data_IF_005772690472
#
_entry.id   IF_005772690472
#
_cell.length_a   1.000
_cell.length_b   1.000
_cell.length_c   1.000
_cell.angle_alpha   90.00
_cell.angle_beta   90.00
_cell.angle_gamma   90.00
#
_symmetry.space_group_name_H-M   'P 1'
#
loop_
_entity.id
_entity.type
_entity.pdbx_description
1 polymer ?
#
# COMPACT_ATOMS: atom_id res chain seq x y z
N UNK A 1 26.63 -18.31 -25.32
CA UNK A 1 26.42 -16.86 -25.14
C UNK A 1 25.05 -16.55 -24.94
N UNK A 2 24.47 -15.63 -24.04
CA UNK A 2 23.24 -15.93 -23.45
C UNK A 2 23.10 -14.56 -24.19
N UNK A 3 21.72 -14.11 -25.11
CA UNK A 3 21.50 -12.72 -25.51
C UNK A 3 20.90 -12.46 -24.95
N UNK A 4 21.08 -11.27 -23.52
CA UNK A 4 20.25 -10.63 -22.78
C UNK A 4 19.43 -9.77 -24.21
N UNK A 5 18.20 -10.53 -24.01
CA UNK A 5 16.68 -9.77 -24.82
C UNK A 5 16.40 -8.32 -23.87
N UNK A 6 17.06 -7.27 -25.00
CA UNK A 6 16.79 -5.91 -23.97
C UNK A 6 14.99 -5.93 -23.75
N UNK A 7 14.55 -6.41 -22.81
CA UNK A 7 12.93 -5.84 -22.56
C UNK A 7 12.84 -4.51 -22.25
N UNK A 8 12.42 -4.00 -23.40
CA UNK A 8 11.68 -2.41 -23.06
C UNK A 8 9.90 -2.65 -22.41
N UNK A 9 9.64 -2.34 -21.36
CA UNK A 9 8.83 -2.17 -20.83
C UNK A 9 7.63 -1.31 -21.47
N UNK A 10 6.27 -1.54 -21.78
CA UNK A 10 5.84 -0.54 -22.17
C UNK A 10 4.41 -0.61 -21.59
N UNK A 11 5.10 0.92 -20.61
CA UNK A 11 4.55 1.46 -19.31
C UNK A 11 3.13 1.90 -19.69
N UNK A 12 2.58 2.20 -20.47
CA UNK A 12 0.96 2.54 -21.19
C UNK A 12 -0.12 0.90 -21.09
N UNK A 13 0.65 -0.13 -21.75
CA UNK A 13 0.02 -1.29 -21.82
C UNK A 13 0.05 -2.04 -20.24
N UNK A 14 1.13 -1.79 -19.31
CA UNK A 14 1.24 -2.33 -18.40
C UNK A 14 0.04 -1.82 -17.22
N UNK A 15 0.09 -0.51 -17.39
CA UNK A 15 -0.64 0.41 -16.33
C UNK A 15 -2.56 0.09 -16.50
N UNK A 16 -2.56 -0.05 -18.27
CA UNK A 16 -3.94 -0.77 -18.38
C UNK A 16 -4.68 -1.95 -18.08
N UNK A 17 -3.30 -2.83 -18.12
CA UNK A 17 -3.36 -4.17 -17.65
C UNK A 17 -3.75 -4.54 -16.07
N UNK A 18 -3.44 -3.88 -15.13
CA UNK A 18 -3.19 -3.63 -13.82
C UNK A 18 -4.78 -3.10 -13.51
N UNK A 19 -4.78 -1.88 -14.00
CA UNK A 19 -6.11 -1.47 -13.26
C UNK A 19 -7.32 -1.63 -14.43
N UNK A 20 -7.63 -2.90 -15.31
CA UNK A 20 -8.36 -3.70 -16.11
C UNK A 20 -8.57 -5.05 -14.78
N UNK A 21 -7.38 -5.39 -14.46
CA UNK A 21 -7.11 -6.74 -13.56
C UNK A 21 -7.90 -6.17 -12.30
N UNK A 22 -7.69 -5.12 -11.39
CA UNK A 22 -8.26 -4.54 -10.43
C UNK A 22 -9.79 -4.60 -10.72
N UNK A 23 -10.22 -3.77 -11.59
CA UNK A 23 -11.43 -3.58 -11.34
C UNK A 23 -12.42 -4.76 -11.82
N UNK A 24 -11.64 -5.17 -12.73
CA UNK A 24 -12.71 -7.10 -12.77
C UNK A 24 -12.75 -7.75 -11.75
N UNK A 25 -11.44 -7.70 -10.61
CA UNK A 25 -11.55 -8.43 -9.58
C UNK A 25 -12.57 -7.91 -8.44
N UNK A 26 -12.86 -6.24 -8.45
CA UNK A 26 -13.29 -5.39 -7.32
C UNK A 26 -14.90 -6.08 -7.89
N UNK A 27 -15.60 -6.38 -8.95
CA UNK A 27 -16.88 -6.69 -9.89
C UNK A 27 -17.06 -7.75 -9.33
N UNK A 28 -15.79 -8.60 -9.34
CA UNK A 28 -16.39 -10.01 -8.55
C UNK A 28 -16.50 -10.95 -7.48
N UNK A 29 -15.63 -9.69 -7.04
CA UNK A 29 -15.89 -9.79 -5.18
C UNK A 29 -17.21 -8.95 -4.48
N UNK A 30 -17.62 -8.25 -5.67
CA UNK A 30 -19.48 -7.47 -5.10
C UNK A 30 -19.29 -6.82 -3.97
N UNK A 31 -17.33 -6.05 -4.11
CA UNK A 31 -17.34 -5.10 -2.76
C UNK A 31 -17.47 -3.73 -3.68
N UNK A 32 -17.51 -2.27 -3.00
CA UNK A 32 -18.06 -0.97 -3.39
C UNK A 32 -16.91 -0.28 -3.82
N UNK A 33 -15.71 -0.56 -3.89
CA UNK A 33 -14.17 0.08 -3.91
C UNK A 33 -12.93 -0.60 -2.62
N UNK A 34 -12.06 0.14 -2.60
CA UNK A 34 -10.73 -0.26 -2.64
C UNK A 34 -10.35 0.79 -0.98
N UNK A 35 -9.31 0.32 -0.10
CA UNK A 35 -9.02 1.21 1.17
C UNK A 35 -7.30 0.76 0.80
N UNK A 36 -6.95 1.96 0.95
CA UNK A 36 -4.65 1.86 1.30
C UNK A 36 -4.58 2.87 1.62
N UNK A 37 -3.51 2.06 2.46
CA UNK A 37 -2.23 2.55 3.65
C UNK A 37 -1.23 3.32 2.50
N UNK A 38 -1.19 4.78 2.69
CA UNK A 38 -0.28 5.56 1.85
C UNK A 38 0.96 5.95 3.00
N UNK A 39 2.10 5.38 2.79
CA UNK A 39 3.28 5.45 3.59
C UNK A 39 3.87 6.69 3.05
N UNK A 40 3.95 7.23 2.14
CA UNK A 40 4.87 8.27 1.36
C UNK A 40 6.05 8.09 0.69
N UNK A 41 6.19 6.41 0.39
CA UNK A 41 7.02 5.57 -0.41
C UNK A 41 6.30 5.38 -2.26
N UNK A 42 7.47 4.92 -2.63
CA UNK A 42 6.91 5.05 -4.06
C UNK A 42 6.07 3.99 -4.47
N UNK A 43 6.06 2.82 -3.72
CA UNK A 43 5.19 1.66 -4.18
C UNK A 43 3.55 2.26 -3.81
N UNK A 44 3.27 2.43 -2.37
CA UNK A 44 2.01 3.38 -2.73
C UNK A 44 1.83 3.90 -2.76
N UNK A 45 2.68 5.47 -3.68
CA UNK A 45 1.86 5.89 -4.68
C UNK A 45 2.11 5.77 -5.92
N UNK A 46 2.35 4.67 -6.68
CA UNK A 46 2.26 3.69 -7.80
C UNK A 46 0.69 2.78 -7.43
N UNK A 47 0.25 2.45 -6.50
CA UNK A 47 -1.02 1.84 -6.27
C UNK A 47 -1.83 2.39 -5.68
N UNK A 48 -1.44 3.51 -5.51
CA UNK A 48 -3.22 4.39 -4.76
C UNK A 48 -3.62 5.42 -6.10
N UNK A 49 -2.47 5.86 -7.13
CA UNK A 49 -2.45 6.13 -8.50
C UNK A 49 -3.21 4.99 -9.77
N UNK A 50 -2.90 3.97 -9.69
CA UNK A 50 -3.39 3.04 -10.32
C UNK A 50 -4.98 3.04 -9.71
N UNK A 51 -5.06 2.72 -8.99
CA UNK A 51 -6.79 2.85 -8.14
C UNK A 51 -7.24 3.21 -8.42
N UNK A 52 -6.71 5.04 -8.26
CA UNK A 52 -7.21 6.43 -8.88
C UNK A 52 -7.95 6.03 -10.56
N UNK A 53 -7.09 6.19 -10.93
CA UNK A 53 -7.00 5.99 -12.23
C UNK A 53 -8.41 4.84 -12.93
N UNK A 54 -8.00 3.82 -11.99
CA UNK A 54 -9.72 2.66 -12.15
C UNK A 54 -10.77 3.32 -11.83
N UNK A 55 -11.00 4.54 -11.74
CA UNK A 55 -12.26 5.26 -11.31
C UNK A 55 -12.97 4.37 -9.84
N UNK A 56 -12.91 3.58 -9.90
CA UNK A 56 -13.67 3.04 -8.51
C UNK A 56 -13.18 3.73 -7.35
N UNK A 57 -14.48 3.84 -6.10
CA UNK A 57 -13.94 4.57 -5.33
C UNK A 57 -12.69 3.87 -4.45
N UNK A 58 -12.10 5.17 -3.98
CA UNK A 58 -11.00 4.52 -2.98
C UNK A 58 -10.51 5.38 -1.79
N UNK A 59 -10.66 5.18 -0.62
CA UNK A 59 -10.41 5.51 0.33
C UNK A 59 -8.85 5.35 0.75
N UNK A 60 -7.57 6.56 0.65
CA UNK A 60 -6.34 6.89 1.17
C UNK A 60 -6.09 7.10 2.65
N UNK A 61 -5.71 6.33 3.22
CA UNK A 61 -5.53 6.47 5.33
C UNK A 61 -4.18 6.14 5.08
N UNK A 62 -3.59 7.70 6.01
CA UNK A 62 -2.17 7.70 6.99
C UNK A 62 -2.58 7.28 7.90
N UNK A 63 -1.54 6.25 8.29
CA UNK A 63 -1.31 5.78 9.29
C UNK A 63 -0.06 5.72 10.35
N UNK A 64 0.60 7.11 10.76
CA UNK A 64 1.81 7.35 11.21
C UNK A 64 1.53 6.52 12.69
N UNK A 65 2.88 5.86 13.13
CA UNK A 65 3.46 5.24 14.15
C UNK A 65 4.85 6.12 14.00
N UNK A 66 5.24 7.03 14.97
CA UNK A 66 6.30 7.63 15.15
C UNK A 66 7.20 7.33 13.99
N UNK A 67 6.34 8.12 12.71
CA UNK A 67 7.02 8.04 11.69
C UNK A 67 8.24 9.81 11.37
N UNK A 68 8.60 9.57 10.53
CA UNK A 68 9.65 10.68 10.40
C UNK A 68 8.72 12.23 9.67
N UNK A 69 8.71 12.90 9.60
CA UNK A 69 7.65 14.08 9.42
C UNK A 69 7.92 14.15 7.46
N UNK A 70 9.03 14.12 7.42
CA UNK A 70 9.08 14.04 5.92
C UNK A 70 8.34 13.20 4.97
N UNK A 71 8.43 11.91 5.84
CA UNK A 71 7.79 10.97 5.12
C UNK A 71 6.11 10.87 5.52
N UNK A 72 5.97 11.62 6.12
CA UNK A 72 4.59 11.74 6.32
C UNK A 72 3.71 12.89 5.91
N UNK A 73 4.50 13.92 4.96
CA UNK A 73 4.52 15.20 4.76
C UNK A 73 4.54 14.43 2.72
N UNK A 74 5.46 13.52 2.45
CA UNK A 74 5.20 13.26 1.12
C UNK A 74 3.96 12.65 0.82
N UNK A 75 3.51 11.83 2.07
CA UNK A 75 2.57 10.87 2.11
C UNK A 75 0.92 12.23 2.00
N UNK A 76 0.76 12.91 2.58
CA UNK A 76 0.02 14.06 2.74
C UNK A 76 -0.27 14.92 0.87
N UNK A 77 1.00 15.31 0.45
CA UNK A 77 1.37 15.95 -0.48
C UNK A 77 0.93 14.96 -1.93
N UNK A 78 1.20 13.50 -1.82
CA UNK A 78 0.60 12.55 -2.88
C UNK A 78 -1.15 12.15 -2.51
N UNK A 79 -1.63 12.43 -1.40
CA UNK A 79 -3.02 12.36 -1.26
C UNK A 79 -3.86 13.44 -1.73
N UNK A 80 -2.99 14.81 -1.69
CA UNK A 80 -3.25 16.17 -2.12
C UNK A 80 -3.45 16.31 -3.57
N UNK A 81 -2.61 15.95 -3.80
CA UNK A 81 -2.58 15.49 -5.54
C UNK A 81 -3.65 14.67 -6.37
N UNK A 82 -3.45 13.00 -5.61
CA UNK A 82 -4.45 12.46 -6.14
C UNK A 82 -6.34 13.25 -6.23
N UNK A 83 -6.88 13.94 -4.58
CA UNK A 83 -7.74 14.43 -4.41
C UNK A 83 -8.30 15.74 -5.47
N UNK A 84 -7.05 16.31 -5.62
CA UNK A 84 -6.84 16.99 -7.30
C UNK A 84 -6.71 16.69 -8.50
N UNK A 85 -7.23 15.95 -8.76
CA UNK A 85 -6.90 15.56 -9.95
C UNK A 85 -8.04 14.03 -10.33
N UNK A 86 -8.49 13.38 -9.30
CA UNK A 86 -9.40 12.65 -9.45
C UNK A 86 -10.85 12.70 -8.12
N UNK A 87 -12.11 12.59 -8.82
CA UNK A 87 -13.14 12.54 -8.33
C UNK A 87 -12.91 11.49 -7.30
N UNK A 88 -13.01 10.16 -7.40
CA UNK A 88 -13.18 8.64 -6.78
C UNK A 88 -12.31 8.46 -5.35
N UNK A 89 -11.52 9.29 -5.55
CA UNK A 89 -10.66 9.42 -3.93
C UNK A 89 -11.43 10.75 -3.13
N UNK A 90 -10.98 9.49 -1.50
CA UNK A 90 -11.21 10.12 -0.47
C UNK A 90 -9.97 9.95 0.25
N UNK A 91 -10.31 10.58 1.37
CA UNK A 91 -8.98 10.45 2.61
C UNK A 91 -8.97 10.36 3.96
N UNK A 92 -8.44 9.74 4.98
CA UNK A 92 -8.49 9.97 6.62
C UNK A 92 -7.08 9.73 7.06
N UNK A 93 -6.52 10.28 8.23
CA UNK A 93 -5.53 9.88 8.69
C UNK A 93 -6.00 9.90 10.35
N UNK A 94 -5.67 8.16 10.09
CA UNK A 94 -5.94 7.63 11.55
C UNK A 94 -4.56 7.27 12.15
N UNK A 95 -4.16 8.13 12.91
CA UNK A 95 -3.25 8.10 14.30
C UNK A 95 -3.05 7.13 14.91
N UNK A 96 -2.07 6.27 14.99
CA UNK A 96 -2.15 4.96 15.22
C UNK A 96 -0.75 4.75 16.85
N UNK A 97 -0.62 5.67 16.25
CA UNK A 97 0.91 5.88 17.60
C UNK A 97 0.44 5.79 18.83
N UNK A 98 -0.85 6.21 19.40
CA UNK A 98 -1.12 6.16 21.36
C UNK A 98 -1.58 4.51 21.47
N UNK A 99 -1.93 3.92 20.06
CA UNK A 99 -2.68 2.59 20.06
C UNK A 99 -0.99 1.48 20.48
N UNK A 100 -0.13 2.10 19.31
CA UNK A 100 1.18 1.12 19.51
C UNK A 100 1.77 1.47 20.93
N UNK A 101 2.21 2.43 21.12
CA UNK A 101 2.40 3.14 23.06
C UNK A 101 2.03 2.16 23.73
N UNK A 102 0.65 2.45 24.23
CA UNK A 102 0.03 1.46 24.93
C UNK A 102 0.48 -0.36 24.75
N UNK A 103 0.17 -0.65 23.34
CA UNK A 103 0.88 -1.66 23.21
C UNK A 103 1.82 -2.28 23.97
N UNK A 104 3.01 -1.60 23.46
CA UNK A 104 4.27 -1.92 23.90
C UNK A 104 4.53 -2.12 25.33
N UNK A 105 3.77 -0.75 25.89
CA UNK A 105 4.07 -0.38 27.46
C UNK A 105 3.27 -1.89 27.96
N UNK A 106 2.35 -2.55 27.79
CA UNK A 106 1.60 -4.04 28.10
C UNK A 106 2.94 -5.07 28.13
N UNK A 107 3.90 -4.92 27.74
CA UNK A 107 4.50 -5.96 27.09
C UNK A 107 5.73 -5.96 28.47
N UNK A 108 5.35 -7.52 29.10
CA UNK A 108 6.10 -7.43 30.17
C UNK A 108 7.70 -8.13 29.78
N UNK A 109 8.62 -8.01 30.79
CA UNK A 109 10.33 -7.88 30.45
C UNK A 109 10.37 -8.02 29.46
N UNK A 110 10.15 -6.77 28.79
CA UNK A 110 10.50 -6.08 27.11
C UNK A 110 12.19 -5.95 27.22
N UNK A 111 13.18 -6.34 25.99
CA UNK A 111 14.22 -6.59 26.13
C UNK A 111 15.17 -6.18 24.73
N UNK A 112 16.17 -4.89 24.75
CA UNK A 112 16.14 -4.88 23.25
C UNK A 112 16.19 -5.66 21.89
N UNK A 113 15.99 -7.39 22.21
CA UNK A 113 15.94 -8.28 21.30
C UNK A 113 14.70 -7.82 20.26
N UNK A 114 13.91 -7.42 21.12
CA UNK A 114 12.20 -6.83 20.66
C UNK A 114 12.21 -5.88 19.29
N UNK A 115 13.27 -5.22 19.04
CA UNK A 115 12.38 -4.06 17.75
C UNK A 115 12.18 -4.99 16.66
N UNK A 116 12.45 -5.72 16.06
CA UNK A 116 11.63 -6.96 15.10
C UNK A 116 10.50 -7.34 15.01
N UNK A 117 10.02 -7.39 16.18
CA UNK A 117 8.61 -7.73 16.79
C UNK A 117 7.86 -6.88 16.66
N UNK A 118 8.62 -5.70 17.01
CA UNK A 118 8.39 -4.37 17.49
C UNK A 118 7.56 -4.06 16.15
N UNK A 119 8.51 -4.18 15.33
CA UNK A 119 8.24 -3.19 13.61
C UNK A 119 7.27 -4.24 13.04
N UNK A 120 7.40 -5.55 13.27
CA UNK A 120 6.46 -6.18 12.56
C UNK A 120 4.76 -5.97 13.66
N UNK A 121 4.88 -5.96 14.51
CA UNK A 121 3.69 -5.21 15.63
C UNK A 121 2.80 -3.89 14.60
N UNK A 122 3.86 -3.00 14.34
CA UNK A 122 3.69 -1.97 13.61
C UNK A 122 2.48 -1.75 12.56
N UNK A 123 2.98 -3.08 11.79
CA UNK A 123 2.81 -3.47 10.47
C UNK A 123 1.22 -4.40 10.57
N UNK A 124 1.03 -5.26 11.55
CA UNK A 124 -0.12 -5.79 11.79
C UNK A 124 -1.34 -4.97 12.57
N UNK A 125 -1.12 -3.50 13.24
CA UNK A 125 -1.97 -2.43 13.74
C UNK A 125 -2.12 -1.74 12.80
N UNK A 126 -1.38 -1.54 11.60
CA UNK A 126 -2.17 -0.87 10.39
C UNK A 126 -2.94 -1.46 9.63
N UNK A 127 -2.89 -3.50 9.80
CA UNK A 127 -3.74 -3.58 8.70
C UNK A 127 -4.53 -4.14 9.46
N UNK A 128 -4.76 -3.92 10.65
CA UNK A 128 -6.12 -4.00 11.30
C UNK A 128 -6.89 -2.66 11.17
N UNK A 129 -6.53 -1.26 11.43
CA UNK A 129 -7.47 0.04 10.81
C UNK A 129 -7.77 -0.34 9.82
N UNK A 130 -6.31 -0.97 8.53
CA UNK A 130 -7.12 -0.78 7.16
C UNK A 130 -8.14 -1.86 6.84
N UNK A 131 -8.19 -2.92 7.65
CA UNK A 131 -9.72 -3.89 7.66
C UNK A 131 -10.84 -3.15 8.60
N UNK A 132 -10.81 -2.27 9.55
CA UNK A 132 -11.71 -1.94 10.22
C UNK A 132 -12.37 -1.02 8.89
N UNK A 133 -11.39 -0.61 8.36
CA UNK A 133 -11.88 0.63 7.14
C UNK A 133 -12.69 -0.08 6.22
N UNK A 134 -12.20 -1.53 5.52
CA UNK A 134 -12.80 -1.84 4.32
C UNK A 134 -13.91 -2.56 4.98
N UNK A 135 -14.12 -3.40 6.09
CA UNK A 135 -15.23 -4.03 6.72
C UNK A 135 -16.41 -2.78 6.44
N UNK A 136 -16.22 -1.67 7.31
CA UNK A 136 -17.22 -0.44 7.39
C UNK A 136 -17.85 0.03 6.08
N UNK A 137 -17.11 -0.23 4.84
CA UNK A 137 -17.22 0.22 3.70
C UNK A 137 -17.52 -0.48 2.18
N UNK A 138 -17.59 -1.78 2.67
CA UNK A 138 -17.68 -2.72 2.19
C UNK A 138 -16.48 -2.81 1.04
N UNK A 139 -14.98 -2.23 1.30
CA UNK A 139 -13.69 -2.15 -0.14
C UNK A 139 -12.94 -3.41 0.43
N UNK A 140 -12.23 -3.64 -0.88
CA UNK A 140 -10.37 -4.69 -0.66
C UNK A 140 -9.61 -3.90 0.02
N UNK A 141 -8.80 -4.23 0.63
CA UNK A 141 -7.85 -4.09 0.74
C UNK A 141 -6.50 -3.83 -0.17
N UNK A 142 -5.84 -2.86 -0.83
CA UNK A 142 -4.43 -2.74 -1.78
C UNK A 142 -3.94 -3.46 -0.57
N UNK A 143 -2.94 -4.27 -1.19
CA UNK A 143 -1.39 -4.59 -1.06
C UNK A 143 -0.28 -3.26 -1.66
N UNK A 144 0.63 -2.75 -1.12
CA UNK A 144 1.68 -2.33 -1.68
C UNK A 144 3.69 -2.82 -1.67
N UNK A 145 3.12 -4.28 -1.84
CA UNK A 145 4.08 -4.84 -1.93
C UNK A 145 4.56 -5.31 -3.36
N UNK A 146 5.86 -5.32 -3.68
CA UNK A 146 6.54 -5.32 -4.78
C UNK A 146 7.38 -7.03 -5.08
N UNK A 147 7.89 -7.65 -6.50
CA UNK A 147 7.73 -8.53 -6.39
C UNK A 147 9.47 -8.76 -5.87
N UNK A 148 10.14 -7.71 -5.47
CA UNK A 148 11.19 -8.39 -5.17
C UNK A 148 11.45 -8.03 -3.79
N UNK A 149 10.47 -7.13 -2.89
CA UNK A 149 10.20 -6.84 -1.55
C UNK A 149 9.78 -8.57 -1.10
N UNK A 150 8.68 -8.89 -1.34
CA UNK A 150 7.75 -10.00 -0.86
C UNK A 150 8.10 -11.08 -1.58
N UNK A 151 8.55 -11.03 -2.95
CA UNK A 151 8.88 -13.01 -3.20
C UNK A 151 10.47 -13.21 -3.39
N UNK A 152 11.42 -11.61 -3.78
CA UNK A 152 12.72 -11.84 -3.62
C UNK A 152 13.13 -12.29 -2.50
N UNK A 153 13.18 -10.97 -1.39
CA UNK A 153 13.90 -11.13 -0.28
C UNK A 153 13.06 -11.06 1.27
N UNK A 154 11.47 -11.51 0.74
CA UNK A 154 10.62 -12.45 1.92
C UNK A 154 10.34 -11.27 2.78
N UNK A 155 10.85 -10.16 2.18
CA UNK A 155 10.82 -8.49 3.43
C UNK A 155 9.13 -7.97 3.47
N UNK A 156 8.39 -9.25 3.96
CA UNK A 156 6.85 -8.80 4.70
C UNK A 156 6.62 -9.24 6.05
N UNK A 157 5.42 -8.53 6.57
CA UNK A 157 4.87 -9.05 7.81
C UNK A 157 3.61 -10.26 7.48
N UNK A 158 3.58 -11.32 7.94
CA UNK A 158 2.31 -11.89 7.88
C UNK A 158 1.38 -11.24 8.99
N UNK A 159 -0.10 -11.03 8.61
CA UNK A 159 -1.14 -10.77 8.78
C UNK A 159 -0.88 -9.20 8.81
N UNK A 160 0.36 -8.63 8.41
CA UNK A 160 0.68 -7.32 8.34
C UNK A 160 0.38 -6.57 6.66
N UNK A 161 1.61 -6.26 6.07
CA UNK A 161 1.37 -5.69 5.05
C UNK A 161 1.47 -7.08 3.90
N UNK A 162 2.00 -8.20 4.32
CA UNK A 162 1.63 -9.61 3.36
C UNK A 162 0.48 -9.79 4.11
N UNK A 163 -0.85 -9.37 4.42
CA UNK A 163 -1.69 -9.48 4.76
C UNK A 163 -3.45 -8.88 4.25
N UNK A 164 -3.43 -8.64 2.79
CA UNK A 164 -3.99 -8.06 1.81
C UNK A 164 -4.70 -8.61 1.00
N UNK A 165 -5.75 -8.20 0.70
CA UNK A 165 -6.61 -8.47 -0.22
C UNK A 165 -6.62 -8.92 -1.87
N UNK A 166 -5.34 -8.06 -2.46
CA UNK A 166 -5.20 -7.91 -3.68
C UNK A 166 -4.04 -7.10 -3.82
N UNK A 167 -3.07 -7.64 -4.46
CA UNK A 167 -1.83 -6.86 -4.41
C UNK A 167 -1.48 -6.61 -5.92
N UNK A 168 -1.83 -5.51 -6.52
CA UNK A 168 -1.60 -4.77 -7.75
C UNK A 168 0.02 -4.53 -8.16
N UNK A 169 1.05 -4.49 -7.69
CA UNK A 169 2.52 -4.51 -8.03
C UNK A 169 2.90 -5.19 -7.27
N UNK A 170 2.64 -6.60 -7.29
CA UNK A 170 3.61 -7.52 -6.82
C UNK A 170 4.46 -8.75 -7.67
N UNK A 171 3.88 -8.14 -9.27
CA UNK A 171 4.80 -9.05 -10.34
C UNK A 171 5.85 -7.96 -10.83
N UNK A 172 5.83 -6.42 -10.00
CA UNK A 172 6.39 -5.57 -10.66
C UNK A 172 7.94 -5.83 -10.02
N UNK A 173 8.94 -5.61 -10.53
CA UNK A 173 10.29 -5.21 -9.94
C UNK A 173 10.45 -3.78 -9.60
N UNK A 174 11.29 -3.55 -8.07
CA UNK A 174 11.44 -2.17 -8.08
C UNK A 174 11.83 -1.11 -9.10
N UNK A 175 12.71 -1.60 -9.67
CA UNK A 175 12.94 -0.76 -10.96
C UNK A 175 11.61 -0.50 -12.03
N UNK A 176 10.79 -1.34 -12.13
CA UNK A 176 9.87 -1.55 -13.13
C UNK A 176 8.91 -0.31 -11.97
N UNK A 177 8.19 -0.48 -10.86
CA UNK A 177 7.46 0.65 -10.12
C UNK A 177 7.64 1.97 -10.34
N UNK A 178 9.45 2.12 -10.11
CA UNK A 178 10.04 3.38 -10.43
C UNK A 178 9.55 4.11 -12.11
N UNK A 179 9.90 3.48 -13.18
CA UNK A 179 9.52 3.51 -14.33
C UNK A 179 8.09 3.81 -14.63
N UNK A 180 6.83 2.98 -14.43
CA UNK A 180 5.46 3.42 -14.14
C UNK A 180 5.27 4.42 -13.35
N UNK A 181 5.98 4.78 -12.39
CA UNK A 181 5.48 5.85 -11.46
C UNK A 181 6.02 7.18 -12.01
N UNK A 182 7.07 7.37 -12.82
CA UNK A 182 7.36 8.47 -13.49
C UNK A 182 6.72 8.45 -14.93
N UNK A 183 5.87 7.37 -15.27
CA UNK A 183 5.28 7.72 -16.58
C UNK A 183 4.00 8.20 -15.73
N UNK A 184 3.48 8.12 -14.92
CA UNK A 184 1.88 8.67 -14.48
C UNK A 184 2.32 9.96 -13.78
#
# INVERSE_FOLDING_TARGET
MYKFVNYKMKEKEVIQHIINWMTDYQKRSNTNGFVIGVSGGIDSALTSTLAARSGITTLCVEMPIHQNKLQVKRGENHIKWLKNNFNNISSIEHNLTDIFDSFEKSIPNKTEKNELALVNTRARIRMTCLYYHAQVNNYLVLGTGNKVEDFGIGFFTKYGDGGVDISPIADLLKTEVYKLAKYL
#
